data_IF_859564082327
#
_entry.id   IF_859564082327
#
_cell.length_a   1.000
_cell.length_b   1.000
_cell.length_c   1.000
_cell.angle_alpha   90.00
_cell.angle_beta   90.00
_cell.angle_gamma   90.00
#
_symmetry.space_group_name_H-M   'P 1'
#
loop_
_entity.id
_entity.type
_entity.pdbx_description
1 polymer ?
#
# COMPACT_ATOMS: atom_id res chain seq x y z
N UNK A 1 5.79 -48.16 -9.90
CA UNK A 1 5.55 -46.15 -9.65
C UNK A 1 4.88 -45.60 -10.52
N UNK A 2 4.24 -44.70 -9.65
CA UNK A 2 3.73 -43.74 -10.87
C UNK A 2 4.87 -42.24 -10.89
N UNK A 3 4.73 -41.63 -11.91
CA UNK A 3 5.62 -40.45 -11.91
C UNK A 3 5.29 -39.51 -10.70
N UNK A 4 6.59 -39.12 -10.03
CA UNK A 4 6.86 -38.30 -9.06
C UNK A 4 5.83 -36.96 -9.39
N UNK A 5 5.08 -36.19 -8.61
CA UNK A 5 3.83 -35.20 -8.44
C UNK A 5 4.17 -34.71 -8.14
N UNK A 6 4.20 -32.91 -8.17
CA UNK A 6 4.69 -31.91 -7.24
C UNK A 6 3.02 -31.63 -6.96
N UNK A 7 2.97 -30.98 -5.55
CA UNK A 7 1.83 -30.41 -4.80
C UNK A 7 1.51 -28.59 -5.38
N UNK A 8 0.36 -28.31 -5.74
CA UNK A 8 0.12 -26.70 -6.33
C UNK A 8 -1.41 -26.36 -5.31
N UNK A 9 -1.19 -25.32 -5.94
CA UNK A 9 -2.56 -24.79 -5.50
C UNK A 9 -2.88 -23.22 -6.54
N UNK A 10 -3.91 -23.15 -6.81
CA UNK A 10 -4.56 -21.77 -7.09
C UNK A 10 -4.48 -21.08 -6.12
N UNK A 11 -4.32 -19.57 -6.46
CA UNK A 11 -4.20 -18.65 -5.52
C UNK A 11 -5.61 -17.78 -5.76
N UNK A 12 -5.71 -17.67 -6.75
CA UNK A 12 -6.82 -16.92 -7.46
C UNK A 12 -7.19 -17.53 -8.89
N UNK A 13 -8.35 -18.40 -8.95
CA UNK A 13 -9.24 -18.74 -7.99
C UNK A 13 -8.98 -19.34 -7.02
N UNK A 14 -8.88 -19.25 -5.33
CA UNK A 14 -8.44 -20.26 -4.54
C UNK A 14 -9.29 -21.46 -5.01
N UNK A 15 -7.89 -22.78 -4.92
CA UNK A 15 -8.64 -24.15 -5.07
C UNK A 15 -7.77 -25.04 -4.19
N UNK A 16 -8.19 -26.25 -3.62
CA UNK A 16 -7.97 -27.14 -3.04
C UNK A 16 -6.81 -27.32 -3.79
N UNK A 17 -5.81 -28.27 -2.77
CA UNK A 17 -4.10 -28.83 -3.29
C UNK A 17 -4.33 -29.95 -4.16
N UNK A 18 -3.69 -29.81 -5.44
CA UNK A 18 -3.80 -30.70 -6.54
C UNK A 18 -2.18 -30.72 -6.83
N UNK A 19 -1.87 -32.27 -7.45
CA UNK A 19 -1.06 -32.63 -7.88
C UNK A 19 -0.57 -32.41 -9.84
N UNK A 20 0.78 -32.55 -9.99
CA UNK A 20 0.80 -32.06 -11.52
C UNK A 20 2.21 -32.93 -11.45
N UNK A 21 2.59 -34.04 -12.74
CA UNK A 21 3.54 -34.67 -12.70
C UNK A 21 4.54 -34.02 -12.87
N UNK A 22 5.54 -34.63 -12.69
CA UNK A 22 7.10 -33.73 -13.03
C UNK A 22 7.64 -34.54 -14.17
N UNK A 23 6.99 -35.30 -15.09
CA UNK A 23 7.42 -35.77 -16.10
C UNK A 23 8.05 -34.76 -17.36
N UNK A 24 9.07 -34.69 -17.82
CA UNK A 24 9.17 -34.03 -18.49
C UNK A 24 9.21 -32.45 -18.28
N UNK A 25 9.63 -31.86 -16.97
CA UNK A 25 9.73 -30.74 -16.48
C UNK A 25 11.44 -30.29 -16.35
N UNK A 26 11.69 -29.91 -16.65
CA UNK A 26 13.46 -29.36 -16.87
C UNK A 26 13.51 -27.61 -15.99
N UNK A 27 12.40 -27.20 -16.07
CA UNK A 27 12.61 -25.95 -15.04
C UNK A 27 10.65 -25.49 -15.14
N UNK A 28 10.97 -24.37 -14.54
CA UNK A 28 9.65 -23.69 -14.01
C UNK A 28 8.83 -23.53 -15.15
N UNK A 29 9.19 -23.26 -16.59
CA UNK A 29 8.31 -22.84 -17.54
C UNK A 29 7.81 -24.33 -18.32
N UNK A 30 8.49 -25.15 -18.33
CA UNK A 30 7.68 -26.77 -17.97
C UNK A 30 6.90 -26.87 -16.97
N UNK A 31 7.27 -26.70 -15.96
CA UNK A 31 6.60 -26.78 -14.57
C UNK A 31 4.82 -25.87 -15.29
N UNK A 32 4.96 -24.77 -15.44
CA UNK A 32 3.74 -24.09 -15.75
C UNK A 32 2.62 -24.69 -16.79
N UNK A 33 3.72 -24.94 -17.63
CA UNK A 33 2.97 -25.76 -18.97
C UNK A 33 1.98 -27.06 -18.58
N UNK A 34 2.67 -27.86 -17.39
CA UNK A 34 2.52 -28.92 -17.07
C UNK A 34 1.05 -28.80 -16.08
N UNK A 35 1.18 -27.79 -15.01
CA UNK A 35 0.02 -27.20 -14.21
C UNK A 35 -1.43 -26.37 -15.06
N UNK A 36 -1.21 -25.98 -16.28
CA UNK A 36 -1.95 -25.47 -17.01
C UNK A 36 -2.33 -26.70 -17.66
N UNK A 37 -2.22 -27.76 -18.03
CA UNK A 37 -2.85 -29.29 -18.29
C UNK A 37 -3.16 -29.73 -17.48
N UNK A 38 -3.11 -29.64 -16.45
CA UNK A 38 -4.16 -30.39 -15.15
C UNK A 38 -4.66 -29.46 -14.96
N UNK A 39 -5.09 -28.16 -14.99
CA UNK A 39 -6.34 -27.25 -14.43
C UNK A 39 -6.65 -26.68 -15.96
N UNK A 40 -6.83 -27.07 -17.22
CA UNK A 40 -7.10 -27.05 -18.19
C UNK A 40 -8.37 -26.09 -18.31
N UNK A 41 -9.49 -26.10 -17.30
CA UNK A 41 -10.88 -25.85 -17.31
C UNK A 41 -10.33 -24.61 -16.46
N UNK A 42 -9.51 -24.12 -15.62
CA UNK A 42 -9.45 -23.27 -14.81
C UNK A 42 -8.06 -22.21 -15.04
N UNK A 43 -7.51 -22.31 -16.27
CA UNK A 43 -6.14 -21.48 -16.54
C UNK A 43 -6.46 -21.41 -18.05
N UNK A 44 -7.76 -22.00 -18.84
CA UNK A 44 -8.23 -22.04 -20.39
C UNK A 44 -7.90 -20.73 -20.79
N UNK A 45 -7.76 -19.84 -19.79
CA UNK A 45 -8.14 -17.98 -20.89
C UNK A 45 -6.47 -17.58 -20.39
N UNK A 46 -5.60 -18.35 -19.90
CA UNK A 46 -4.19 -17.89 -19.61
C UNK A 46 -2.92 -18.38 -20.62
N UNK A 47 -2.38 -17.63 -21.08
CA UNK A 47 -0.72 -18.51 -21.63
C UNK A 47 -0.02 -19.06 -20.19
N UNK A 48 0.83 -20.07 -20.67
CA UNK A 48 1.67 -21.27 -19.13
C UNK A 48 2.29 -19.87 -19.43
N UNK A 49 3.07 -19.10 -20.64
CA UNK A 49 4.01 -18.02 -19.60
C UNK A 49 3.54 -16.68 -18.47
N UNK A 50 2.65 -16.59 -18.75
CA UNK A 50 2.18 -15.65 -17.96
C UNK A 50 1.86 -16.08 -16.58
N UNK A 51 1.95 -17.44 -16.12
CA UNK A 51 1.88 -17.83 -14.84
C UNK A 51 2.63 -17.53 -14.34
N UNK A 52 2.60 -16.89 -12.99
CA UNK A 52 3.67 -16.48 -11.64
C UNK A 52 3.49 -18.17 -10.63
N UNK A 53 4.66 -18.64 -10.18
CA UNK A 53 4.87 -19.51 -9.49
C UNK A 53 5.60 -19.19 -8.32
N UNK A 54 5.06 -19.46 -7.31
CA UNK A 54 5.77 -19.24 -5.61
C UNK A 54 6.10 -20.23 -5.00
N UNK A 55 7.00 -20.85 -4.39
CA UNK A 55 7.57 -22.11 -3.67
C UNK A 55 7.69 -21.82 -2.26
N UNK A 56 7.04 -22.82 -1.88
CA UNK A 56 8.08 -22.81 -0.13
C UNK A 56 8.21 -24.10 -0.11
N UNK A 57 8.91 -24.37 0.93
CA UNK A 57 9.12 -25.60 1.73
C UNK A 57 7.79 -26.56 2.43
N UNK A 58 7.72 -27.50 2.61
CA UNK A 58 6.50 -28.67 3.08
C UNK A 58 6.49 -27.95 4.80
N UNK A 59 5.98 -27.26 5.29
CA UNK A 59 5.79 -27.01 6.47
C UNK A 59 4.14 -27.24 6.94
N UNK A 60 3.90 -27.58 7.73
CA UNK A 60 2.76 -27.98 8.32
C UNK A 60 1.72 -26.82 8.55
N UNK A 61 0.98 -26.21 8.14
CA UNK A 61 0.70 -24.35 7.68
C UNK A 61 1.03 -23.80 6.63
N UNK A 62 1.09 -24.00 5.70
CA UNK A 62 1.32 -23.04 4.22
C UNK A 62 0.93 -21.77 4.10
N UNK A 63 1.59 -20.67 4.75
CA UNK A 63 0.98 -19.18 4.24
C UNK A 63 1.70 -19.06 3.35
N UNK A 64 1.36 -18.64 1.91
CA UNK A 64 1.51 -17.95 0.63
C UNK A 64 2.17 -16.38 0.78
N UNK A 65 2.01 -15.92 1.80
CA UNK A 65 2.96 -14.78 2.01
C UNK A 65 4.95 -14.72 2.69
N UNK A 66 4.39 -16.06 2.88
CA UNK A 66 6.24 -16.93 3.05
C UNK A 66 6.77 -17.80 1.59
N UNK A 67 5.92 -17.80 0.78
CA UNK A 67 5.99 -18.68 -0.34
C UNK A 67 7.01 -17.51 -1.20
N UNK A 68 8.35 -17.95 -1.97
CA UNK A 68 9.17 -17.25 -2.56
C UNK A 68 8.77 -17.66 -4.35
N UNK A 69 8.73 -16.33 -4.85
CA UNK A 69 8.85 -16.24 -6.45
C UNK A 69 9.96 -17.07 -7.32
N UNK A 70 9.14 -17.61 -8.04
CA UNK A 70 10.46 -18.98 -8.75
C UNK A 70 10.74 -17.96 -10.16
N UNK A 71 12.01 -18.17 -10.43
CA UNK A 71 12.42 -17.64 -12.17
C UNK A 71 12.18 -18.72 -13.63
N UNK A 72 11.28 -18.06 -14.31
CA UNK A 72 10.89 -18.42 -15.37
C UNK A 72 12.12 -19.64 -15.85
N UNK A 73 13.05 -19.69 -15.68
CA UNK A 73 14.48 -20.35 -16.19
C UNK A 73 15.38 -21.02 -15.12
N UNK A 74 14.72 -21.22 -13.68
CA UNK A 74 15.07 -21.86 -12.89
C UNK A 74 15.05 -23.01 -12.58
N UNK A 75 15.86 -24.38 -12.90
CA UNK A 75 15.94 -25.23 -12.82
C UNK A 75 15.25 -26.19 -11.59
N UNK A 76 15.02 -27.49 -11.50
CA UNK A 76 14.86 -27.80 -9.91
C UNK A 76 15.84 -28.20 -9.32
N UNK A 77 16.69 -28.19 -9.69
CA UNK A 77 18.20 -28.91 -8.74
C UNK A 77 18.33 -27.11 -7.86
N UNK A 78 18.20 -26.19 -8.69
CA UNK A 78 18.70 -24.75 -7.73
C UNK A 78 17.11 -24.58 -7.01
N UNK A 79 15.98 -25.06 -7.43
CA UNK A 79 14.98 -24.44 -6.13
C UNK A 79 15.40 -25.62 -4.82
N UNK A 80 15.68 -26.33 -5.10
CA UNK A 80 15.68 -27.71 -3.98
C UNK A 80 17.02 -27.05 -3.44
N UNK A 81 18.09 -26.91 -3.88
CA UNK A 81 19.50 -25.97 -3.17
C UNK A 81 18.19 -24.39 -2.71
N UNK A 82 18.19 -23.64 -2.75
CA UNK A 82 17.64 -22.33 -2.59
C UNK A 82 16.43 -22.89 -1.35
N UNK A 83 15.90 -23.68 -1.55
CA UNK A 83 15.00 -24.25 -0.36
C UNK A 83 15.48 -25.27 0.76
N UNK A 84 16.67 -25.61 0.80
CA UNK A 84 18.09 -26.43 1.62
C UNK A 84 17.60 -27.73 1.84
N UNK A 85 16.99 -28.09 0.47
CA UNK A 85 16.84 -30.07 0.37
C UNK A 85 17.75 -30.38 -0.71
N UNK A 86 17.44 -31.60 -0.23
CA UNK A 86 18.25 -32.73 -0.69
C UNK A 86 18.21 -32.72 -2.54
N UNK A 87 19.63 -32.27 -3.18
CA UNK A 87 19.72 -32.10 -4.61
C UNK A 87 20.56 -33.85 -5.05
N UNK A 88 19.52 -34.95 -5.61
CA UNK A 88 20.23 -36.08 -6.13
C UNK A 88 20.59 -35.84 -7.42
N UNK A 89 21.59 -36.52 -7.59
CA UNK A 89 22.38 -36.55 -9.39
C UNK A 89 21.12 -37.43 -10.22
N UNK A 90 20.48 -38.22 -9.85
CA UNK A 90 19.32 -39.02 -11.20
C UNK A 90 18.07 -38.23 -10.70
N UNK A 91 17.50 -37.70 -12.04
CA UNK A 91 16.83 -36.88 -11.97
C UNK A 91 14.90 -37.65 -11.77
N UNK A 92 15.03 -39.05 -11.66
CA UNK A 92 13.86 -39.56 -11.11
C UNK A 92 13.85 -39.00 -9.62
N UNK A 93 15.06 -39.18 -8.71
CA UNK A 93 15.28 -39.14 -7.43
C UNK A 93 15.35 -37.22 -7.10
N UNK A 94 15.64 -36.67 -7.99
CA UNK A 94 15.50 -35.31 -7.74
C UNK A 94 14.03 -34.64 -7.75
N UNK A 95 13.18 -35.17 -8.49
CA UNK A 95 11.75 -35.14 -8.97
C UNK A 95 11.02 -35.30 -7.54
N UNK A 96 11.39 -36.20 -7.17
CA UNK A 96 10.93 -37.39 -6.01
C UNK A 96 11.35 -36.08 -4.81
N UNK A 97 12.51 -35.67 -4.57
CA UNK A 97 12.99 -35.15 -3.73
C UNK A 97 11.89 -33.63 -3.47
N UNK A 98 11.93 -33.22 -4.87
CA UNK A 98 11.21 -31.68 -5.50
C UNK A 98 9.52 -31.75 -4.63
N UNK A 99 8.64 -33.18 -5.17
CA UNK A 99 7.46 -33.81 -4.86
C UNK A 99 7.56 -33.62 -3.06
N UNK A 100 8.40 -33.95 -2.71
CA UNK A 100 8.23 -34.48 -0.98
C UNK A 100 8.58 -33.10 -0.34
N UNK A 101 9.26 -32.15 -0.85
CA UNK A 101 9.94 -30.94 0.11
C UNK A 101 9.21 -29.70 -0.25
N UNK A 102 8.74 -29.09 -1.77
CA UNK A 102 8.37 -28.26 -2.37
C UNK A 102 6.47 -28.23 -2.16
N UNK A 103 6.00 -27.04 -2.53
CA UNK A 103 4.29 -26.66 -2.28
C UNK A 103 4.49 -25.26 -3.04
N UNK A 104 3.50 -25.34 -4.04
CA UNK A 104 3.81 -24.29 -5.33
C UNK A 104 2.16 -23.92 -5.21
N UNK A 105 2.52 -22.25 -5.17
CA UNK A 105 1.24 -21.33 -5.37
C UNK A 105 1.60 -20.71 -6.78
N UNK A 106 0.35 -20.90 -7.52
CA UNK A 106 0.26 -20.31 -8.84
C UNK A 106 -0.81 -19.39 -8.83
N UNK A 107 -0.26 -18.46 -9.22
CA UNK A 107 -0.96 -17.11 -9.88
C UNK A 107 -1.26 -16.97 -11.23
N UNK A 108 -2.72 -17.12 -11.50
CA UNK A 108 -2.79 -16.62 -13.00
C UNK A 108 -2.83 -14.46 -13.06
N UNK A 109 -2.65 -14.27 -14.12
CA UNK A 109 -2.60 -12.96 -14.62
C UNK A 109 -3.90 -12.29 -14.68
N UNK A 110 -4.84 -11.78 -13.75
CA UNK A 110 -6.54 -11.51 -14.28
C UNK A 110 -5.82 -10.75 -15.33
N UNK A 111 -6.27 -10.80 -16.60
CA UNK A 111 -6.28 -9.56 -17.41
C UNK A 111 -7.17 -8.38 -17.64
N UNK A 112 -6.56 -7.25 -17.41
CA UNK A 112 -7.01 -5.67 -16.72
C UNK A 112 -8.47 -5.64 -17.54
N UNK A 113 -8.78 -6.11 -19.11
CA UNK A 113 -9.62 -5.95 -19.43
C UNK A 113 -10.92 -6.59 -18.89
N UNK A 114 -10.72 -8.10 -18.19
CA UNK A 114 -11.45 -8.67 -17.80
C UNK A 114 -11.99 -8.59 -16.31
N UNK A 115 -10.89 -7.93 -15.23
CA UNK A 115 -11.16 -7.16 -14.77
C UNK A 115 -11.44 -5.65 -14.13
N UNK A 116 -11.35 -5.35 -15.58
CA UNK A 116 -11.96 -4.09 -16.27
C UNK A 116 -14.04 -4.38 -16.20
N UNK A 117 -14.28 -5.33 -17.30
CA UNK A 117 -15.37 -5.86 -17.40
C UNK A 117 -15.87 -6.55 -16.19
N UNK A 118 -15.05 -7.40 -15.84
CA UNK A 118 -16.07 -7.41 -14.54
C UNK A 118 -15.94 -6.94 -13.12
N UNK A 119 -15.21 -5.95 -13.50
CA UNK A 119 -15.51 -4.86 -12.62
C UNK A 119 -16.88 -3.37 -13.26
N UNK A 120 -16.85 -3.36 -14.33
CA UNK A 120 -17.58 -2.63 -15.23
C UNK A 120 -18.92 -3.56 -14.81
N UNK A 121 -19.48 -4.70 -15.26
CA UNK A 121 -20.55 -5.67 -14.28
C UNK A 121 -20.72 -5.88 -12.85
N UNK A 122 -19.87 -5.54 -12.63
CA UNK A 122 -19.84 -5.52 -10.67
C UNK A 122 -20.01 -4.05 -10.13
N UNK A 123 -20.31 -3.10 -11.35
CA UNK A 123 -19.99 -1.37 -10.87
C UNK A 123 -21.48 -1.28 -11.49
N UNK A 124 -21.92 -2.55 -12.34
CA UNK A 124 -23.42 -2.93 -12.40
C UNK A 124 -24.03 -2.93 -11.28
N UNK A 125 -23.47 -3.72 -10.02
CA UNK A 125 -24.26 -3.80 -8.72
C UNK A 125 -23.69 -2.42 -8.02
N UNK A 126 -24.34 -1.83 -7.73
CA UNK A 126 -24.36 -0.97 -6.51
C UNK A 126 -23.60 -1.19 -5.55
N UNK A 127 -22.35 -1.34 -5.02
CA UNK A 127 -21.48 -1.23 -4.52
C UNK A 127 -21.88 -0.09 -3.03
N UNK A 128 -22.65 -0.68 -2.14
CA UNK A 128 -22.66 0.34 -0.65
C UNK A 128 -21.17 1.23 -0.71
N UNK A 129 -21.53 2.79 -0.20
CA UNK A 129 -20.42 3.08 0.47
C UNK A 129 -20.04 2.70 1.21
N UNK A 130 -18.60 2.43 1.69
CA UNK A 130 -17.82 2.10 2.93
C UNK A 130 -17.14 2.87 4.09
N UNK A 131 -16.71 2.77 5.25
CA UNK A 131 -16.07 3.57 6.20
C UNK A 131 -14.95 2.82 6.25
N UNK A 132 -13.76 3.33 5.57
CA UNK A 132 -12.91 3.33 5.52
C UNK A 132 -11.93 3.64 6.97
N UNK A 133 -11.50 3.25 7.93
CA UNK A 133 -10.86 3.27 9.35
C UNK A 133 -9.24 3.38 9.19
N UNK A 134 -8.92 2.68 8.78
CA UNK A 134 -7.51 2.22 8.61
C UNK A 134 -6.84 2.17 6.70
N UNK A 135 -6.21 2.41 6.46
CA UNK A 135 -5.27 2.60 5.40
C UNK A 135 -5.74 3.73 4.34
N UNK A 136 -4.80 4.38 3.38
CA UNK A 136 -5.01 4.86 2.51
C UNK A 136 -5.99 4.60 1.22
N UNK A 137 -7.10 6.11 1.22
CA UNK A 137 -8.12 5.74 0.32
C UNK A 137 -7.41 6.47 -0.86
N UNK A 138 -7.27 5.74 -1.79
CA UNK A 138 -6.55 5.72 -3.51
C UNK A 138 -7.53 6.29 -4.15
N UNK A 139 -7.08 6.86 -5.03
CA UNK A 139 -8.46 7.77 -6.44
C UNK A 139 -9.11 6.43 -6.62
N UNK A 140 -9.16 4.99 -7.05
CA UNK A 140 -9.79 4.08 -7.35
C UNK A 140 -10.56 4.02 -6.17
N UNK A 141 -10.74 3.63 -5.27
CA UNK A 141 -11.21 3.45 -4.32
C UNK A 141 -12.22 4.60 -3.73
N UNK A 142 -12.19 5.80 -3.97
CA UNK A 142 -12.95 6.99 -3.47
C UNK A 142 -13.96 6.84 -3.72
N UNK A 143 -14.80 6.57 -4.86
CA UNK A 143 -16.05 6.42 -4.95
C UNK A 143 -16.94 5.17 -3.77
N UNK A 144 -16.08 4.64 -3.70
CA UNK A 144 -16.91 3.40 -3.05
C UNK A 144 -17.06 4.03 -1.88
N UNK A 145 -16.39 5.00 -0.93
CA UNK A 145 -15.88 5.01 0.43
C UNK A 145 -16.50 6.38 0.98
N UNK A 146 -16.87 6.74 1.83
CA UNK A 146 -17.02 8.36 2.22
C UNK A 146 -15.89 8.87 2.55
N UNK A 147 -15.38 9.54 1.57
CA UNK A 147 -13.95 10.24 1.66
C UNK A 147 -14.41 12.32 1.72
N UNK A 148 -14.18 13.22 2.57
CA UNK A 148 -13.84 14.50 2.20
C UNK A 148 -12.81 14.87 1.75
N UNK A 149 -13.03 15.65 0.37
CA UNK A 149 -12.21 16.19 -0.87
C UNK A 149 -11.16 17.15 0.33
N UNK A 150 -10.47 17.29 -0.05
CA UNK A 150 -9.19 18.33 0.79
C UNK A 150 -8.77 19.16 0.10
N UNK A 151 -9.30 19.32 -1.73
CA UNK A 151 -8.47 20.46 -2.87
C UNK A 151 -8.24 21.78 -2.49
N UNK A 152 -9.35 22.41 -1.20
CA UNK A 152 -9.26 23.72 -0.83
C UNK A 152 -8.13 23.93 0.19
N UNK A 153 -7.78 22.25 0.87
CA UNK A 153 -7.13 22.50 2.39
C UNK A 153 -5.82 22.33 1.84
N UNK A 154 -5.31 21.67 0.68
CA UNK A 154 -4.04 21.62 0.25
C UNK A 154 -3.60 22.66 -0.73
N UNK A 155 -3.99 23.86 -0.83
CA UNK A 155 -3.93 24.47 -1.35
C UNK A 155 -2.39 25.06 -0.95
N UNK A 156 -2.18 25.47 0.46
CA UNK A 156 -0.40 25.92 0.42
C UNK A 156 0.23 24.84 0.34
N UNK A 157 -0.22 23.46 0.72
CA UNK A 157 0.88 22.11 0.88
C UNK A 157 1.25 22.75 -1.26
N UNK A 158 0.36 23.01 -2.10
CA UNK A 158 0.92 23.07 -3.18
C UNK A 158 1.86 23.97 -3.63
N UNK A 159 1.21 25.06 -3.20
CA UNK A 159 1.58 26.36 -3.39
C UNK A 159 3.09 26.25 -3.06
N UNK A 160 3.63 25.45 -1.67
CA UNK A 160 5.17 25.39 -1.18
C UNK A 160 5.43 24.38 -2.09
N UNK A 161 4.95 23.63 -2.66
CA UNK A 161 5.33 22.67 -3.53
C UNK A 161 5.99 23.07 -5.18
N UNK A 162 5.00 24.39 -5.74
CA UNK A 162 5.29 24.79 -6.84
C UNK A 162 6.14 25.76 -6.71
N UNK A 163 6.63 26.22 -5.27
CA UNK A 163 7.85 27.08 -5.19
C UNK A 163 8.91 26.61 -5.22
N UNK A 164 8.83 24.80 -5.24
CA UNK A 164 10.29 24.08 -5.28
C UNK A 164 10.71 24.05 -3.66
N UNK A 165 10.02 24.08 -2.45
CA UNK A 165 10.32 23.58 -1.55
C UNK A 165 10.11 21.70 -1.30
N UNK A 166 11.12 21.62 0.04
CA UNK A 166 11.31 20.81 -0.15
C UNK A 166 10.10 20.01 1.66
N UNK A 167 9.36 19.23 1.61
CA UNK A 167 8.21 19.42 2.65
C UNK A 167 8.45 18.67 3.63
N UNK A 168 8.25 18.49 4.75
CA UNK A 168 8.09 17.68 5.80
C UNK A 168 6.20 17.50 6.11
N UNK A 169 5.50 16.40 5.59
CA UNK A 169 4.28 16.25 5.96
C UNK A 169 4.10 15.57 7.08
N UNK A 170 3.57 16.11 8.51
CA UNK A 170 3.52 15.40 9.33
C UNK A 170 2.28 15.51 10.23
N UNK A 171 1.96 14.38 10.88
CA UNK A 171 0.81 14.14 11.24
C UNK A 171 0.17 12.61 12.18
N UNK A 172 -0.58 12.84 13.28
CA UNK A 172 -1.03 12.04 14.26
C UNK A 172 -1.37 10.54 12.68
N UNK A 173 -0.84 9.52 13.26
CA UNK A 173 -1.77 8.19 12.95
C UNK A 173 -3.21 8.26 12.39
N UNK A 174 -3.24 7.89 10.74
CA UNK A 174 -4.07 7.44 10.19
C UNK A 174 -5.58 8.78 10.33
N UNK A 175 -4.48 10.06 10.33
CA UNK A 175 -5.19 11.61 10.51
C UNK A 175 -5.75 11.48 8.89
N UNK A 176 -5.28 10.91 8.07
CA UNK A 176 -5.56 11.03 6.21
C UNK A 176 -4.84 11.93 5.71
N UNK A 177 -3.12 11.56 6.39
CA UNK A 177 -1.71 11.99 4.98
C UNK A 177 -1.95 11.58 3.85
N UNK A 178 -2.01 10.29 3.90
CA UNK A 178 -1.77 9.40 2.53
C UNK A 178 -2.94 9.41 1.75
N UNK A 179 -4.26 9.63 2.07
CA UNK A 179 -4.93 9.75 1.22
C UNK A 179 -5.22 11.16 0.91
N UNK A 180 -5.22 12.25 1.45
CA UNK A 180 -4.36 13.82 1.38
C UNK A 180 -3.31 14.23 0.20
N UNK A 181 -2.64 13.53 0.20
CA UNK A 181 -1.42 13.24 -1.00
C UNK A 181 -1.79 12.66 -1.95
N UNK A 182 -2.48 11.93 -1.89
CA UNK A 182 -3.27 11.71 -3.56
C UNK A 182 -3.92 12.58 -4.24
N UNK A 183 -4.49 13.15 -3.22
CA UNK A 183 -5.04 14.05 -4.57
C UNK A 183 -4.08 15.81 -3.88
N UNK A 184 -3.21 15.69 -3.59
CA UNK A 184 -2.11 16.65 -4.27
C UNK A 184 -1.64 16.06 -5.49
N UNK A 185 -1.60 15.09 -5.74
CA UNK A 185 -0.65 14.36 -6.63
C UNK A 185 -1.64 14.87 -7.84
N UNK A 186 -2.70 14.36 -7.46
CA UNK A 186 -4.00 14.87 -8.94
C UNK A 186 -3.77 16.14 -9.23
N UNK A 187 -3.59 17.27 -8.67
CA UNK A 187 -3.56 18.77 -8.61
C UNK A 187 -2.30 19.05 -8.99
N UNK A 188 -1.43 18.22 -8.42
CA UNK A 188 0.07 18.76 -9.33
C UNK A 188 0.19 17.71 -10.96
N UNK A 189 -0.36 16.99 -11.02
CA UNK A 189 -0.44 16.15 -12.29
C UNK A 189 -0.91 17.47 -13.82
N UNK A 190 -1.90 17.89 -13.12
CA UNK A 190 -3.17 18.63 -13.46
C UNK A 190 -2.02 19.90 -14.10
N UNK A 191 -0.94 20.55 -13.51
CA UNK A 191 0.02 21.17 -13.67
C UNK A 191 1.19 21.10 -14.60
N UNK A 192 1.24 20.03 -14.80
CA UNK A 192 1.97 19.73 -15.73
C UNK A 192 3.43 18.81 -15.11
N UNK A 193 3.57 18.35 -13.63
CA UNK A 193 4.28 17.52 -13.04
C UNK A 193 4.19 16.08 -13.04
N UNK A 194 5.17 15.66 -12.49
CA UNK A 194 5.21 14.03 -12.52
C UNK A 194 5.69 13.92 -11.80
N UNK A 195 4.39 13.01 -10.65
CA UNK A 195 4.41 12.79 -9.40
C UNK A 195 4.65 11.51 -9.35
N UNK A 196 5.73 11.30 -8.47
CA UNK A 196 6.09 9.56 -8.03
C UNK A 196 5.76 9.30 -6.63
N UNK A 197 5.02 8.46 -6.62
CA UNK A 197 4.83 8.09 -4.57
C UNK A 197 5.83 6.78 -4.53
N UNK A 198 6.15 6.92 -3.29
CA UNK A 198 6.77 5.42 -2.94
C UNK A 198 6.42 5.29 -1.34
N UNK A 199 6.49 4.27 -0.61
CA UNK A 199 6.03 4.30 0.85
C UNK A 199 7.56 3.55 1.61
N UNK A 200 7.77 3.44 2.66
CA UNK A 200 8.53 2.62 3.68
C UNK A 200 7.37 1.89 4.18
N UNK A 201 6.01 1.68 4.07
CA UNK A 201 5.24 1.17 5.00
C UNK A 201 5.83 -0.53 5.11
N UNK A 202 6.25 -1.31 4.13
CA UNK A 202 6.59 -2.65 4.39
C UNK A 202 8.60 -2.96 4.19
N UNK A 203 9.39 -1.63 3.79
CA UNK A 203 10.11 -1.63 3.61
C UNK A 203 11.00 -1.77 5.37
N UNK A 204 12.29 -2.90 5.34
CA UNK A 204 12.78 -3.46 6.87
C UNK A 204 14.45 -2.47 6.60
N UNK A 205 14.20 -1.36 6.33
CA UNK A 205 15.38 -0.70 6.50
C UNK A 205 15.93 -0.60 8.08
N UNK A 206 17.27 -1.21 7.51
CA UNK A 206 18.48 -1.62 8.99
C UNK A 206 19.82 -0.37 8.98
N UNK A 207 19.89 -0.21 6.75
CA UNK A 207 21.04 0.45 7.07
C UNK A 207 20.70 0.71 5.55
N UNK A 208 21.83 1.66 5.02
CA UNK A 208 21.70 2.88 4.08
C UNK A 208 21.27 2.09 2.50
N UNK A 209 22.41 0.71 2.38
CA UNK A 209 21.77 -0.29 0.95
C UNK A 209 20.24 -0.54 1.37
N UNK A 210 20.00 -1.27 2.38
CA UNK A 210 18.33 -1.45 2.69
C UNK A 210 17.49 -0.50 2.63
N UNK A 211 18.01 0.74 2.71
CA UNK A 211 17.22 2.25 2.38
C UNK A 211 16.84 2.30 1.20
N UNK A 212 17.85 2.20 0.18
CA UNK A 212 18.03 2.39 -1.34
C UNK A 212 17.34 1.35 -2.46
N UNK A 213 17.65 0.15 -1.31
CA UNK A 213 16.46 -0.84 -2.26
C UNK A 213 15.52 -0.51 -2.01
N UNK A 214 15.14 -0.67 -0.51
CA UNK A 214 13.46 -0.14 -0.69
C UNK A 214 12.97 0.77 -1.33
N UNK A 215 13.35 2.21 -1.16
CA UNK A 215 13.43 3.55 -1.70
C UNK A 215 12.87 2.52 -3.56
N UNK A 216 13.86 2.37 -4.43
CA UNK A 216 13.76 1.78 -5.46
C UNK A 216 12.87 0.66 -5.68
N UNK A 217 12.25 -0.70 -4.81
CA UNK A 217 11.61 -0.97 -5.04
C UNK A 217 9.93 -0.45 -4.70
N UNK A 218 10.15 0.53 -3.57
CA UNK A 218 8.80 1.20 -3.63
C UNK A 218 8.59 2.01 -4.74
N UNK A 219 8.92 2.78 -5.54
CA UNK A 219 8.61 3.22 -6.36
C UNK A 219 7.93 2.62 -7.83
N UNK A 220 8.69 0.82 -7.81
CA UNK A 220 7.61 -0.10 -8.39
C UNK A 220 8.11 0.02 -10.09
N UNK A 221 7.92 -0.67 -11.13
CA UNK A 221 8.17 -1.04 -12.60
C UNK A 221 7.31 0.66 -13.24
N UNK A 222 6.34 0.60 -12.71
CA UNK A 222 5.46 1.79 -13.12
C UNK A 222 6.13 3.18 -13.21
N UNK A 223 7.08 3.46 -12.32
CA UNK A 223 8.07 4.22 -12.43
C UNK A 223 9.03 4.50 -13.64
N UNK A 224 9.00 3.50 -14.19
CA UNK A 224 10.44 3.15 -15.45
C UNK A 224 11.33 3.70 -15.39
N UNK A 225 12.07 4.00 -13.73
CA UNK A 225 13.66 4.27 -13.82
C UNK A 225 14.44 3.93 -14.35
N UNK A 226 15.61 5.09 -15.18
CA UNK A 226 16.01 4.68 -15.92
C UNK A 226 17.20 4.06 -15.57
N UNK A 227 17.47 3.86 -14.13
CA UNK A 227 18.60 2.99 -13.73
C UNK A 227 18.19 2.89 -12.24
N UNK A 228 18.56 1.56 -11.67
CA UNK A 228 18.46 0.93 -10.10
C UNK A 228 18.82 1.75 -9.72
N UNK A 229 18.18 2.18 -8.42
CA UNK A 229 18.69 3.00 -7.19
C UNK A 229 19.42 2.05 -6.08
N UNK A 230 20.42 2.17 -5.99
CA UNK A 230 20.93 1.27 -5.10
C UNK A 230 21.85 2.00 -3.85
N UNK A 231 21.87 3.26 -4.16
CA UNK A 231 23.16 4.48 -3.11
C UNK A 231 22.71 5.68 -3.67
N UNK A 232 23.18 6.64 -3.00
CA UNK A 232 23.00 8.50 -3.14
C UNK A 232 23.33 8.40 -4.92
N UNK A 233 24.18 7.58 -5.27
CA UNK A 233 24.76 8.25 -6.50
C UNK A 233 23.90 7.33 -7.91
N UNK A 234 23.62 6.02 -7.61
CA UNK A 234 22.34 5.45 -8.57
C UNK A 234 21.08 6.63 -8.37
N UNK A 235 20.67 6.92 -7.01
CA UNK A 235 19.59 8.08 -7.22
C UNK A 235 19.60 9.24 -8.04
N UNK A 236 20.88 10.29 -7.88
CA UNK A 236 20.83 11.24 -8.63
C UNK A 236 21.25 10.59 -10.53
N UNK A 237 21.78 9.74 -10.54
CA UNK A 237 21.53 9.31 -11.83
C UNK A 237 19.87 8.76 -12.64
N UNK A 238 19.44 8.38 -11.59
CA UNK A 238 17.76 7.62 -12.31
C UNK A 238 17.16 9.34 -12.25
N UNK A 239 17.33 10.24 -11.52
CA UNK A 239 16.75 11.56 -11.79
C UNK A 239 17.45 12.90 -12.31
N UNK A 240 18.56 12.03 -13.37
CA UNK A 240 19.44 12.75 -14.13
C UNK A 240 18.44 13.56 -15.27
N UNK A 241 18.64 14.52 -15.60
CA UNK A 241 17.97 15.56 -17.29
C UNK A 241 18.78 14.89 -18.16
N UNK A 242 20.23 14.48 -18.00
CA UNK A 242 20.58 13.73 -19.25
C UNK A 242 20.32 11.96 -19.74
N UNK A 243 18.60 11.80 -18.73
CA UNK A 243 18.69 10.28 -18.82
C UNK A 243 17.23 10.11 -19.98
N UNK A 244 16.67 11.73 -20.92
CA UNK A 244 15.56 11.65 -21.43
C UNK A 244 13.92 10.74 -20.76
N UNK A 245 14.28 10.63 -19.91
CA UNK A 245 12.98 9.85 -19.40
C UNK A 245 12.15 10.17 -18.85
N UNK A 246 12.32 11.69 -18.50
CA UNK A 246 11.88 12.60 -17.80
C UNK A 246 11.29 14.02 -18.49
N UNK A 247 9.96 14.36 -18.87
CA UNK A 247 9.70 14.81 -19.63
C UNK A 247 8.90 16.39 -19.28
N UNK A 248 8.47 16.35 -18.04
CA UNK A 248 8.07 16.82 -16.68
C UNK A 248 9.11 17.12 -15.58
N UNK A 249 8.95 18.13 -14.81
CA UNK A 249 9.86 17.97 -13.77
C UNK A 249 9.35 16.99 -12.77
N UNK A 250 10.10 16.29 -11.76
CA UNK A 250 9.23 15.20 -10.73
C UNK A 250 9.11 15.64 -9.29
N UNK A 251 8.40 15.39 -8.73
CA UNK A 251 7.92 15.61 -7.38
C UNK A 251 7.73 14.22 -7.31
N UNK A 252 8.88 13.61 -5.82
CA UNK A 252 8.73 12.75 -4.80
C UNK A 252 7.98 12.61 -3.87
N UNK A 253 7.07 12.06 -3.56
CA UNK A 253 6.24 11.55 -1.81
C UNK A 253 7.16 10.14 -1.44
N UNK A 254 7.33 10.33 -0.41
CA UNK A 254 8.09 9.41 0.58
C UNK A 254 7.04 8.97 1.71
N UNK A 255 6.03 7.91 1.61
CA UNK A 255 5.30 7.99 2.46
C UNK A 255 6.27 7.05 4.09
N UNK A 256 5.57 7.37 5.05
CA UNK A 256 6.01 6.43 6.47
C UNK A 256 7.59 6.67 6.09
N UNK A 257 7.77 7.78 6.22
CA UNK A 257 9.53 8.35 6.22
C UNK A 257 9.96 8.71 7.95
N UNK A 258 8.97 8.44 8.85
CA UNK A 258 9.34 8.48 10.34
C UNK A 258 9.78 6.58 10.50
N UNK A 259 10.00 5.68 9.77
CA UNK A 259 10.43 4.88 10.22
C UNK A 259 12.24 4.77 10.32
N UNK A 260 12.46 5.82 9.31
CA UNK A 260 14.03 6.45 9.73
C UNK A 260 14.23 6.89 10.85
N UNK A 261 13.41 6.93 11.88
CA UNK A 261 13.39 7.37 13.51
C UNK A 261 14.15 6.13 14.03
N UNK A 262 13.90 4.72 13.62
CA UNK A 262 14.40 3.62 14.47
C UNK A 262 15.86 4.17 14.81
N UNK A 263 16.72 3.96 15.81
CA UNK A 263 17.87 3.55 16.35
C UNK A 263 18.95 2.68 15.16
N UNK A 264 18.59 1.52 14.74
CA UNK A 264 19.30 0.85 13.91
C UNK A 264 19.10 1.22 12.39
N UNK A 265 18.26 2.45 12.17
CA UNK A 265 18.52 3.12 10.99
C UNK A 265 18.91 4.47 10.86
N UNK A 266 19.70 4.55 11.68
CA UNK A 266 20.57 5.59 11.45
C UNK A 266 21.76 6.09 10.42
N UNK A 267 22.14 5.22 9.70
CA UNK A 267 22.86 5.49 8.82
C UNK A 267 21.94 5.69 7.21
N UNK A 268 21.11 4.58 7.43
CA UNK A 268 19.66 4.97 6.55
C UNK A 268 19.23 6.47 6.61
N UNK A 269 19.04 7.11 8.03
CA UNK A 269 18.93 8.15 8.08
C UNK A 269 19.25 9.31 7.64
N UNK A 270 21.01 9.30 7.58
CA UNK A 270 22.00 9.98 7.56
C UNK A 270 22.03 10.07 6.05
N UNK A 271 22.01 9.03 5.45
CA UNK A 271 22.29 8.97 3.78
C UNK A 271 21.18 9.80 3.07
N UNK A 272 19.94 9.29 3.63
CA UNK A 272 18.58 9.74 3.15
C UNK A 272 18.28 11.04 3.07
N UNK A 273 18.57 11.72 4.22
CA UNK A 273 18.70 13.55 4.90
C UNK A 273 20.09 13.91 4.12
N UNK A 274 20.98 13.35 3.68
CA UNK A 274 22.02 14.02 2.98
C UNK A 274 21.80 14.05 1.41
N UNK A 275 21.47 12.58 0.95
CA UNK A 275 21.35 13.04 -0.85
C UNK A 275 20.13 14.20 -0.44
N UNK A 276 19.01 14.03 -0.20
CA UNK A 276 17.95 14.95 0.05
C UNK A 276 18.59 16.73 -0.29
N UNK A 277 19.20 17.05 0.52
CA UNK A 277 19.75 17.85 0.83
C UNK A 277 20.70 18.37 -0.41
N UNK A 278 21.37 17.15 -0.74
CA UNK A 278 22.43 17.61 -1.99
C UNK A 278 22.06 17.60 -3.39
N UNK A 279 20.33 16.94 -3.82
CA UNK A 279 19.37 17.02 -4.81
C UNK A 279 18.76 18.96 -4.46
N UNK A 280 18.60 19.77 -3.18
CA UNK A 280 18.19 20.52 -3.27
C UNK A 280 18.55 21.88 -3.41
N UNK A 281 20.51 21.51 -2.74
CA UNK A 281 21.48 22.52 -3.45
C UNK A 281 22.12 22.38 -4.81
N UNK A 282 21.80 21.14 -5.49
CA UNK A 282 22.15 20.90 -6.76
C UNK A 282 21.36 21.82 -7.63
N UNK A 283 20.60 22.58 -7.79
CA UNK A 283 19.38 23.18 -8.46
C UNK A 283 19.49 23.10 -10.66
N UNK A 284 19.18 22.23 -10.77
CA UNK A 284 19.21 22.21 -12.39
C UNK A 284 20.45 20.91 -12.74
N UNK A 285 20.98 20.00 -11.62
CA UNK A 285 21.42 18.73 -12.16
C UNK A 285 20.75 17.96 -11.92
N UNK A 286 19.46 17.88 -11.51
CA UNK A 286 18.39 16.61 -11.36
C UNK A 286 17.04 17.56 -12.13
N UNK A 287 16.06 16.49 -11.85
CA UNK A 287 14.36 16.85 -12.42
C UNK A 287 13.98 16.86 -11.44
N UNK A 288 14.18 16.70 -10.52
CA UNK A 288 13.44 16.56 -9.19
C UNK A 288 13.42 18.38 -8.67
N UNK A 289 11.87 18.78 -8.67
CA UNK A 289 11.69 19.76 -8.59
C UNK A 289 11.12 19.92 -6.91
N UNK A 290 10.64 18.56 -6.46
CA UNK A 290 10.19 19.04 -4.81
C UNK A 290 10.64 17.60 -4.14
N UNK A 291 10.62 17.05 -2.79
CA UNK A 291 10.16 16.07 -2.43
C UNK A 291 9.90 16.34 -1.26
N UNK A 292 8.65 15.23 -0.59
CA UNK A 292 7.97 15.65 0.18
C UNK A 292 8.13 13.97 1.04
N UNK A 293 8.29 14.63 2.25
CA UNK A 293 8.65 13.12 3.33
C UNK A 293 7.48 13.13 4.08
N UNK A 294 6.87 12.31 4.33
CA UNK A 294 5.64 12.05 5.07
C UNK A 294 5.56 11.33 6.25
N UNK A 295 4.86 11.55 7.61
CA UNK A 295 4.87 10.72 8.48
C UNK A 295 4.74 10.84 9.87
N UNK A 296 4.63 10.43 10.82
CA UNK A 296 4.35 10.63 12.36
C UNK A 296 5.27 12.42 12.80
N UNK A 297 4.72 12.41 13.51
CA UNK A 297 5.62 13.61 14.62
C UNK A 297 6.96 13.28 14.62
N UNK A 298 7.19 12.02 14.89
CA UNK A 298 8.81 11.72 14.58
C UNK A 298 9.74 12.01 13.55
N UNK A 299 8.92 12.47 12.31
CA UNK A 299 10.09 12.61 11.14
C UNK A 299 10.73 14.43 11.75
N UNK A 300 9.63 14.79 12.54
CA UNK A 300 10.81 16.12 12.76
C UNK A 300 11.62 15.95 13.48
N UNK A 301 12.19 14.52 14.25
CA UNK A 301 13.34 14.38 14.97
C UNK A 301 14.36 13.76 14.33
N UNK A 302 14.05 13.22 13.49
CA UNK A 302 15.13 12.46 12.76
C UNK A 302 16.39 13.54 12.14
N UNK A 303 16.35 15.28 12.72
CA UNK A 303 17.73 16.04 12.07
C UNK A 303 18.45 16.20 13.78
N UNK A 304 17.78 15.63 14.52
CA UNK A 304 18.58 16.22 16.11
C UNK A 304 20.06 16.17 16.26
N UNK A 305 20.57 15.07 15.80
CA UNK A 305 21.82 14.57 16.21
C UNK A 305 22.55 14.51 15.42
N UNK A 306 22.49 15.36 14.21
CA UNK A 306 23.11 15.93 12.65
C UNK A 306 22.37 17.52 12.36
N UNK A 307 22.17 18.55 13.28
CA UNK A 307 21.25 19.35 12.36
C UNK A 307 21.44 20.26 11.35
N UNK A 308 23.45 20.28 11.16
CA UNK A 308 23.85 20.26 9.73
C UNK A 308 23.51 19.74 8.75
N UNK A 309 22.63 18.74 8.74
CA UNK A 309 22.62 17.78 7.92
C UNK A 309 21.24 17.90 7.51
N UNK A 310 20.04 18.86 7.92
CA UNK A 310 18.93 18.80 7.66
C UNK A 310 18.41 19.11 6.19
N UNK A 311 17.72 18.51 5.74
CA UNK A 311 17.41 19.03 4.23
C UNK A 311 16.26 19.99 4.07
N UNK A 312 15.77 20.20 5.52
CA UNK A 312 14.30 20.89 5.79
C UNK A 312 14.29 22.26 6.44
N UNK A 313 13.88 23.17 5.79
CA UNK A 313 13.89 24.55 6.44
C UNK A 313 12.38 24.37 7.23
N UNK A 314 12.41 24.98 8.91
CA UNK A 314 11.38 25.44 9.68
C UNK A 314 10.04 25.72 9.34
N UNK A 315 10.13 26.49 7.83
CA UNK A 315 9.19 26.64 7.69
C UNK A 315 8.60 25.70 6.52
N UNK A 316 9.30 24.78 6.02
CA UNK A 316 8.95 23.63 5.60
C UNK A 316 8.19 22.41 5.98
N UNK A 317 8.00 22.66 7.46
CA UNK A 317 7.23 21.61 8.00
C UNK A 317 5.86 21.89 8.07
N UNK A 318 5.28 20.79 7.27
CA UNK A 318 4.03 21.44 7.40
C UNK A 318 2.89 20.08 8.19
N UNK A 319 2.41 20.74 8.99
CA UNK A 319 1.18 19.62 9.43
C UNK A 319 0.24 19.23 8.42
N UNK A 320 -0.24 18.56 8.69
CA UNK A 320 -1.70 17.42 8.26
C UNK A 320 -2.49 18.04 8.94
N UNK A 321 -3.79 18.57 8.48
CA UNK A 321 -4.81 19.18 8.88
C UNK A 321 -5.79 18.42 8.98
N UNK A 322 -6.51 18.26 10.47
CA UNK A 322 -8.19 17.62 10.82
C UNK A 322 -9.41 17.93 9.61
N UNK A 323 -9.89 17.01 9.38
CA UNK A 323 -11.28 17.54 8.68
C UNK A 323 -11.95 18.18 9.36
N UNK A 324 -12.59 19.71 8.80
CA UNK A 324 -13.17 20.90 9.25
C UNK A 324 -14.96 20.25 9.71
N UNK A 325 -15.26 21.12 10.75
CA UNK A 325 -16.84 20.50 11.39
C UNK A 325 -17.51 20.55 9.46
N UNK A 326 -17.78 21.36 9.39
CA UNK A 326 -18.37 20.77 7.80
C UNK A 326 -18.06 19.60 7.24
N UNK A 327 -16.74 19.21 6.83
CA UNK A 327 -16.35 17.91 6.12
C UNK A 327 -16.94 17.10 6.58
N UNK A 328 -17.06 16.83 8.03
CA UNK A 328 -17.56 16.22 9.24
C UNK A 328 -19.07 15.60 8.67
N UNK A 329 -20.13 16.79 8.93
CA UNK A 329 -21.09 17.65 8.80
C UNK A 329 -21.78 16.49 7.03
N UNK A 330 -21.15 17.14 6.20
CA UNK A 330 -21.28 16.95 4.80
C UNK A 330 -21.08 15.12 4.64
N UNK A 331 -20.26 14.70 5.29
CA UNK A 331 -19.74 13.30 4.99
C UNK A 331 -20.48 12.21 5.74
N UNK A 332 -21.42 12.89 7.07
CA UNK A 332 -22.27 11.78 7.89
C UNK A 332 -23.52 12.34 6.81
N UNK A 333 -24.17 13.26 6.00
CA UNK A 333 -25.28 13.36 5.69
C UNK A 333 -25.32 13.24 4.26
N UNK A 334 -24.03 12.49 3.71
CA UNK A 334 -23.76 12.05 2.57
C UNK A 334 -24.11 10.57 2.87
N UNK A 335 -23.83 10.10 4.39
CA UNK A 335 -24.59 8.64 4.89
C UNK A 335 -25.27 8.34 5.26
N UNK A 336 -26.31 9.44 5.95
CA UNK A 336 -27.33 9.68 6.11
C UNK A 336 -28.16 9.31 4.90
N UNK A 337 -28.06 10.23 3.63
CA UNK A 337 -28.71 9.61 2.37
C UNK A 337 -28.79 9.14 1.69
N UNK A 338 -27.81 8.03 1.55
CA UNK A 338 -26.82 6.56 1.02
C UNK A 338 -27.72 5.92 2.02
N UNK A 339 -27.92 5.48 3.36
CA UNK A 339 -28.71 4.32 4.10
C UNK A 339 -29.80 4.65 4.10
N UNK A 340 -30.70 5.79 4.35
CA UNK A 340 -31.74 5.77 4.34
C UNK A 340 -31.67 6.04 5.71
N UNK A 341 -31.17 7.05 6.38
CA UNK A 341 -31.15 7.12 7.97
C UNK A 341 -31.00 8.51 8.43
N UNK A 342 -31.68 8.99 9.16
CA UNK A 342 -32.08 10.26 10.19
C UNK A 342 -31.10 10.66 11.43
N UNK A 343 -29.69 10.81 11.12
CA UNK A 343 -28.60 11.59 12.08
C UNK A 343 -29.37 12.71 13.14
N UNK A 344 -29.85 12.74 14.06
CA UNK A 344 -29.72 13.42 15.10
C UNK A 344 -28.44 14.87 15.03
N UNK A 345 -28.41 15.94 14.57
CA UNK A 345 -27.67 16.43 14.25
C UNK A 345 -26.43 17.18 15.42
N UNK A 346 -27.21 16.60 17.10
CA UNK A 346 -25.93 16.90 18.02
C UNK A 346 -25.34 15.35 17.52
N UNK A 347 -25.07 14.57 17.19
CA UNK A 347 -24.51 13.58 17.04
C UNK A 347 -23.15 13.88 16.11
N UNK A 348 -23.55 14.23 15.09
CA UNK A 348 -22.79 14.89 14.59
C UNK A 348 -22.21 15.59 15.07
N UNK A 349 -22.34 16.70 15.45
CA UNK A 349 -21.50 17.95 16.25
C UNK A 349 -20.92 17.16 17.76
N UNK A 350 -21.51 16.52 18.53
CA UNK A 350 -20.05 15.26 19.18
C UNK A 350 -19.31 14.81 19.16
N UNK A 351 -19.24 13.86 17.51
CA UNK A 351 -18.53 13.19 16.73
C UNK A 351 -17.63 14.37 16.13
N UNK A 352 -17.72 15.71 16.34
CA UNK A 352 -16.55 16.35 15.68
C UNK A 352 -15.82 16.85 17.12
N UNK A 353 -16.63 17.02 18.45
CA UNK A 353 -16.62 17.49 19.19
C UNK A 353 -14.67 16.37 20.24
N UNK A 354 -15.49 15.00 20.05
CA UNK A 354 -14.91 13.69 20.64
C UNK A 354 -13.38 13.62 19.73
N UNK A 355 -13.75 13.78 17.96
CA UNK A 355 -12.82 13.41 17.52
C UNK A 355 -11.52 14.71 17.17
N UNK A 356 -11.83 15.79 17.05
CA UNK A 356 -11.50 16.92 16.53
C UNK A 356 -11.06 16.84 14.93
N UNK A 357 -11.67 16.25 14.72
CA UNK A 357 -11.87 16.17 12.85
C UNK A 357 -11.18 15.42 12.88
N UNK A 358 -9.90 13.93 13.20
CA UNK A 358 -9.34 13.21 13.33
C UNK A 358 -9.94 12.18 12.23
N UNK A 359 -9.26 12.39 10.92
CA UNK A 359 -10.28 11.84 9.95
C UNK A 359 -10.31 9.91 9.85
N UNK A 360 -9.65 9.24 10.39
CA UNK A 360 -9.54 8.03 11.29
C UNK A 360 -10.83 7.58 12.30
N UNK A 361 -10.71 8.85 12.84
CA UNK A 361 -11.56 8.32 14.37
C UNK A 361 -13.06 8.55 13.59
N UNK A 362 -12.63 10.01 12.85
CA UNK A 362 -14.18 10.11 12.10
C UNK A 362 -14.84 8.96 11.64
N UNK A 363 -13.97 7.97 10.67
CA UNK A 363 -14.26 7.52 9.73
C UNK A 363 -14.51 5.95 10.98
N UNK A 364 -14.40 6.12 11.90
CA UNK A 364 -14.68 4.70 12.71
C UNK A 364 -15.63 4.99 13.49
N UNK A 365 -16.06 6.57 13.92
CA UNK A 365 -17.42 6.38 14.39
C UNK A 365 -18.70 6.39 13.15
N UNK A 366 -18.40 6.56 11.99
CA UNK A 366 -19.10 6.15 11.49
C UNK A 366 -19.14 4.55 10.66
N UNK A 367 -17.81 3.93 11.11
CA UNK A 367 -18.55 2.44 10.86
C UNK A 367 -19.00 1.65 12.46
N UNK A 368 -18.56 2.47 13.29
CA UNK A 368 -19.53 1.82 14.51
C UNK A 368 -20.74 2.20 14.27
N UNK A 369 -21.46 3.29 14.02
CA UNK A 369 -22.89 3.53 13.72
C UNK A 369 -23.42 2.92 13.01
N UNK A 370 -22.58 1.95 11.92
CA UNK A 370 -23.24 1.11 10.26
C UNK A 370 -23.36 -0.06 11.56
N UNK A 371 -22.20 -0.47 12.02
CA UNK A 371 -22.10 -1.76 12.39
C UNK A 371 -23.22 -2.04 13.73
N UNK A 372 -23.42 -1.16 14.83
CA UNK A 372 -24.12 -1.09 15.76
C UNK A 372 -25.69 -0.52 16.34
N UNK A 373 -25.20 0.53 15.48
CA UNK A 373 -26.52 1.39 15.86
C UNK A 373 -27.88 1.45 14.89
N UNK A 374 -26.97 1.10 13.35
CA UNK A 374 -27.89 1.60 12.13
C UNK A 374 -29.00 0.51 12.39
N UNK A 375 -28.44 -0.99 12.27
CA UNK A 375 -29.22 -2.49 12.98
C UNK A 375 -30.85 -2.30 13.88
N UNK A 376 -29.86 -1.58 15.41
CA UNK A 376 -30.95 -1.16 16.35
C UNK A 376 -32.03 -0.03 15.98
N UNK A 377 -31.89 0.47 14.92
CA UNK A 377 -32.69 1.81 14.17
C UNK A 377 -34.17 0.92 14.17
N UNK A 378 -35.67 1.70 14.49
CA UNK A 378 -36.69 1.00 14.05
C UNK A 378 -36.51 1.13 12.54
N UNK A 379 -37.13 0.23 11.91
CA UNK A 379 -37.13 -0.64 10.99
C UNK A 379 -38.19 0.53 10.33
N UNK A 380 -39.15 1.35 10.56
CA UNK A 380 -39.85 2.33 9.89
C UNK A 380 -39.33 3.91 9.89
N UNK A 381 -38.75 4.09 10.97
CA UNK A 381 -38.00 5.32 11.08
C UNK A 381 -36.68 5.79 11.38
N UNK A 382 -36.19 4.91 11.17
CA UNK A 382 -34.44 4.78 10.82
C UNK A 382 -34.14 5.98 11.05
N UNK A 383 -34.27 6.39 12.61
CA UNK A 383 -33.77 7.35 13.22
C UNK A 383 -32.55 6.92 14.67
N UNK A 384 -31.33 7.61 14.50
CA UNK A 384 -30.00 7.56 15.01
C UNK A 384 -30.73 9.32 16.22
N UNK A 385 -31.25 9.02 17.13
CA UNK A 385 -31.30 9.81 18.08
C UNK A 385 -29.79 10.16 19.26
N UNK A 386 -30.37 11.28 19.77
CA UNK A 386 -28.56 12.17 20.23
C UNK A 386 -28.54 10.71 21.62
N UNK A 387 -29.51 10.68 22.50
CA UNK A 387 -29.45 10.01 23.42
C UNK A 387 -29.01 8.12 23.00
N UNK A 388 -29.11 7.35 22.07
CA UNK A 388 -28.80 6.22 22.01
C UNK A 388 -27.45 6.43 21.45
N UNK A 389 -27.16 7.78 20.76
CA UNK A 389 -25.32 7.44 20.48
C UNK A 389 -24.25 8.01 22.21
N UNK A 390 -25.13 8.80 22.90
CA UNK A 390 -24.89 8.67 23.86
C UNK A 390 -23.88 7.93 25.08
N UNK A 391 -25.65 6.84 25.00
CA UNK A 391 -25.12 5.67 25.27
C UNK A 391 -23.62 4.86 24.85
N UNK A 392 -24.34 4.49 23.84
CA UNK A 392 -22.77 4.01 22.95
C UNK A 392 -21.94 4.60 23.13
N UNK A 393 -21.40 5.75 23.05
CA UNK A 393 -20.22 6.52 23.32
C UNK A 393 -19.88 5.73 24.61
N UNK A 394 -20.89 5.96 25.99
CA UNK A 394 -20.15 5.32 27.67
C UNK A 394 -19.84 4.59 27.40
N UNK A 395 -20.87 2.97 26.92
CA UNK A 395 -20.78 1.61 26.77
C UNK A 395 -19.84 0.68 25.92
N UNK A 396 -19.55 1.31 24.56
CA UNK A 396 -19.22 0.68 24.13
C UNK A 396 -18.14 1.58 22.99
N UNK A 397 -18.17 2.62 23.00
CA UNK A 397 -17.25 3.32 21.67
C UNK A 397 -15.53 2.91 21.91
N UNK A 398 -15.49 2.80 23.46
CA UNK A 398 -13.80 2.89 23.70
C UNK A 398 -13.70 1.37 23.55
N UNK A 399 -14.69 0.18 23.33
CA UNK A 399 -13.96 -1.12 22.85
C UNK A 399 -14.04 -0.92 21.90
N UNK A 400 -14.69 -0.76 21.14
CA UNK A 400 -14.49 -0.82 19.73
C UNK A 400 -13.41 0.85 18.89
N UNK A 401 -13.10 1.36 19.87
CA UNK A 401 -12.03 2.50 19.30
C UNK A 401 -10.58 1.21 19.59
N UNK A 402 -10.27 0.19 20.49
CA UNK A 402 -9.31 -0.74 21.03
C UNK A 402 -9.33 -1.72 20.32
N UNK A 403 -10.69 -1.95 19.21
CA UNK A 403 -10.25 -3.08 18.00
C UNK A 403 -8.94 -2.71 17.12
N UNK A 404 -9.13 -1.56 16.92
CA UNK A 404 -7.81 -0.84 15.89
C UNK A 404 -6.43 -0.71 16.38
N UNK A 405 -5.43 -1.72 16.24
CA UNK A 405 -4.42 -1.63 16.39
C UNK A 405 -3.61 -0.15 16.02
N UNK A 406 -4.62 0.59 14.85
CA UNK A 406 -3.49 2.15 14.74
C UNK A 406 -3.64 3.15 15.82
N UNK A 407 -5.08 3.32 16.68
CA UNK A 407 -5.24 3.70 17.45
C UNK A 407 -5.01 3.24 19.04
N UNK A 408 -4.36 2.34 19.08
CA UNK A 408 -3.73 2.07 20.35
C UNK A 408 -2.55 2.38 20.69
N UNK A 409 -1.44 3.16 19.50
CA UNK A 409 -0.14 3.64 19.64
C UNK A 409 -0.65 4.72 19.37
N UNK A 410 -1.52 5.74 19.35
CA UNK A 410 -1.98 7.42 19.45
C UNK A 410 -0.83 7.86 21.14
#
# INVERSE_FOLDING_TARGET
MGPPKAWFKLVDPESAWSQVPLTEVENVDDLKKAIKKERENALKDHDAADLTLKATNKVEDVDVNQARELDARQDLASILKDFKAAVPDDVTLMQKSFAENIRLFVFAPVEVAKRKAEELVLASVKRAKKWHVNSTIYPEIRPFCYYAEQKMQNQELIEHILEGQYIRLYGPRASGKSSRVWEAMEQLESQGYQCLYTTLEDANVRNEESYWKSLNDGFGDEACLPVTITDPQSFRKAFSPASKRWNLPVIIFIDEFDKLHDKDSADACSSALSSIRAVRNDRGKTVIHSIISIGTFAILELDQTKQSLSPFNITENFKGTSLTAKQVEDLFKEYSKTENITIDPMVIEDICALTNGHAGLVSLCGRAIHRFLYPETDPKMRVLSFDTWQKFTVTKLQDVITEYPTFSKM
#
